data_IF_181376907166
#
_entry.id   IF_181376907166
#
_cell.length_a   1.000
_cell.length_b   1.000
_cell.length_c   1.000
_cell.angle_alpha   90.00
_cell.angle_beta   90.00
_cell.angle_gamma   90.00
#
_symmetry.space_group_name_H-M   'P 1'
#
loop_
_entity.id
_entity.type
_entity.pdbx_description
1 polymer ?
#
# COMPACT_ATOMS: atom_id res chain seq x y z
N UNK A 1 12.01 10.79 23.15
CA UNK A 1 10.36 11.10 22.55
C UNK A 1 10.41 12.75 23.01
N UNK A 2 10.24 13.71 21.99
CA UNK A 2 9.83 15.16 22.68
C UNK A 2 9.02 15.07 23.42
N UNK A 3 7.97 15.88 24.15
CA UNK A 3 6.66 15.86 24.60
C UNK A 3 5.73 16.46 24.03
N UNK A 4 4.86 16.34 23.65
CA UNK A 4 3.69 16.18 22.90
C UNK A 4 2.25 16.56 23.23
N UNK A 5 1.13 16.97 22.91
CA UNK A 5 -0.01 17.28 23.55
C UNK A 5 -0.28 15.89 22.32
N UNK A 6 -1.87 15.17 23.29
CA UNK A 6 -2.24 14.12 22.90
C UNK A 6 -3.77 14.65 22.76
N UNK A 7 -4.58 14.42 21.00
CA UNK A 7 -6.40 14.69 21.12
C UNK A 7 -6.65 13.31 20.32
N UNK A 8 -7.71 12.69 20.67
CA UNK A 8 -8.52 11.67 20.11
C UNK A 8 -9.96 12.30 19.66
N UNK A 9 -9.89 12.76 19.05
CA UNK A 9 -11.26 13.35 18.41
C UNK A 9 -12.20 12.19 18.25
N UNK A 10 -13.62 12.30 18.37
CA UNK A 10 -14.77 11.39 17.55
C UNK A 10 -15.21 11.37 16.79
N UNK A 11 -14.74 12.64 15.86
CA UNK A 11 -15.23 12.48 14.15
C UNK A 11 -14.03 12.95 13.65
N UNK A 12 -14.12 12.23 12.33
CA UNK A 12 -12.98 13.20 11.21
C UNK A 12 -13.27 14.85 10.70
N UNK A 13 -14.55 15.29 11.09
CA UNK A 13 -14.43 16.99 11.18
C UNK A 13 -13.50 17.53 12.18
N UNK A 14 -13.75 17.09 13.53
CA UNK A 14 -12.69 17.46 14.55
C UNK A 14 -11.43 17.04 14.61
N UNK A 15 -11.09 15.79 13.73
CA UNK A 15 -9.81 15.33 13.36
C UNK A 15 -9.22 16.29 12.60
N UNK A 16 -9.68 16.80 11.71
CA UNK A 16 -9.66 18.10 10.67
C UNK A 16 -9.14 19.50 11.18
N UNK A 17 -10.41 19.79 11.94
CA UNK A 17 -10.28 21.18 12.94
C UNK A 17 -9.09 21.15 13.58
N UNK A 18 -8.77 20.18 14.03
CA UNK A 18 -7.28 19.88 15.01
C UNK A 18 -6.19 19.80 14.40
N UNK A 19 -6.23 19.66 12.71
CA UNK A 19 -4.55 19.80 11.92
C UNK A 19 -4.48 21.15 12.13
N UNK A 20 -2.73 21.38 11.59
CA UNK A 20 -2.45 22.54 11.47
C UNK A 20 -0.83 22.12 11.19
N UNK A 21 -0.27 22.82 11.06
CA UNK A 21 1.66 22.46 10.67
C UNK A 21 2.10 21.60 11.74
N UNK A 22 1.94 21.91 13.09
CA UNK A 22 2.54 21.22 14.13
C UNK A 22 2.06 19.80 14.46
N UNK A 23 1.05 19.45 13.85
CA UNK A 23 0.20 18.57 14.12
C UNK A 23 0.59 16.93 13.47
N UNK A 24 0.17 16.01 13.69
CA UNK A 24 0.47 14.83 13.03
C UNK A 24 -0.92 13.66 13.84
N UNK A 25 -1.41 13.35 12.50
CA UNK A 25 -2.35 11.98 12.56
C UNK A 25 -1.84 10.66 12.63
N UNK A 26 -1.95 10.58 14.06
CA UNK A 26 -1.94 8.62 14.63
C UNK A 26 -2.80 7.69 14.20
N UNK A 27 -2.45 6.88 13.48
CA UNK A 27 -2.86 6.25 12.97
C UNK A 27 -2.99 4.62 13.64
N UNK A 28 -2.37 3.52 13.02
CA UNK A 28 -1.14 2.35 13.57
C UNK A 28 0.33 2.85 14.50
N UNK A 29 0.81 3.72 14.18
CA UNK A 29 1.96 4.64 14.91
C UNK A 29 3.57 3.41 14.50
N UNK A 30 3.30 2.96 13.61
CA UNK A 30 4.45 2.22 12.91
C UNK A 30 5.12 2.48 12.42
N UNK A 31 5.12 3.52 11.91
CA UNK A 31 6.12 4.86 11.37
C UNK A 31 6.14 5.79 11.97
N UNK A 32 5.05 6.22 12.49
CA UNK A 32 5.23 7.62 13.28
C UNK A 32 5.83 7.59 14.70
N UNK A 33 5.62 6.88 15.48
CA UNK A 33 6.38 6.87 16.82
C UNK A 33 7.96 5.83 16.60
N UNK A 34 8.11 4.92 16.07
CA UNK A 34 9.83 5.08 15.77
C UNK A 34 10.42 6.33 15.07
N UNK A 35 10.20 7.09 14.24
CA UNK A 35 10.20 7.91 14.07
C UNK A 35 10.45 9.30 14.92
N UNK A 36 9.52 9.43 15.96
CA UNK A 36 9.22 10.33 17.05
C UNK A 36 10.67 9.67 18.02
N UNK A 37 10.60 8.64 18.42
CA UNK A 37 11.60 8.18 19.20
C UNK A 37 13.08 8.36 18.93
N UNK A 38 13.63 8.43 17.20
CA UNK A 38 14.99 8.71 16.76
C UNK A 38 14.96 10.11 16.80
N UNK A 39 13.79 10.94 16.90
CA UNK A 39 13.86 11.90 16.97
C UNK A 39 14.07 13.44 15.76
N UNK A 40 13.52 11.94 14.27
CA UNK A 40 13.11 12.35 13.23
C UNK A 40 12.03 13.17 13.00
N UNK A 41 10.97 13.09 13.89
CA UNK A 41 10.05 13.79 13.53
C UNK A 41 9.28 14.32 14.86
N UNK A 42 9.10 15.62 15.30
CA UNK A 42 8.82 16.45 16.71
C UNK A 42 7.33 17.05 16.44
N UNK A 43 6.30 16.76 16.09
CA UNK A 43 5.26 17.03 16.52
C UNK A 43 4.59 17.68 17.84
N UNK A 44 4.15 19.06 17.47
CA UNK A 44 3.76 19.48 18.75
C UNK A 44 2.57 18.91 19.36
N UNK A 45 1.33 18.45 18.70
CA UNK A 45 0.59 17.45 18.71
C UNK A 45 0.26 15.90 17.79
N UNK A 46 -0.39 14.92 18.44
CA UNK A 46 -1.09 13.94 18.00
C UNK A 46 -2.23 13.69 18.14
N UNK A 47 -2.37 13.81 17.16
CA UNK A 47 -4.16 14.05 16.73
C UNK A 47 -4.46 11.85 16.57
N UNK A 48 -5.33 10.92 17.13
CA UNK A 48 -5.51 9.76 17.23
C UNK A 48 -6.65 9.63 16.74
N UNK A 49 -6.60 9.28 15.34
CA UNK A 49 -7.87 8.71 14.55
C UNK A 49 -8.55 7.56 15.60
N UNK A 50 -8.21 6.64 16.33
CA UNK A 50 -8.64 5.13 16.65
C UNK A 50 -10.02 5.51 16.99
N UNK A 51 -10.18 6.19 17.77
CA UNK A 51 -11.95 6.92 18.39
C UNK A 51 -13.21 7.50 17.09
N UNK A 52 -12.56 7.41 16.26
CA UNK A 52 -13.53 7.95 14.85
C UNK A 52 -14.18 6.52 14.49
N UNK A 53 -15.48 6.28 14.84
CA UNK A 53 -16.04 5.63 14.64
C UNK A 53 -16.46 5.81 12.96
N UNK A 54 -16.62 4.51 12.61
CA UNK A 54 -16.86 3.63 10.47
C UNK A 54 -15.12 4.21 10.07
N UNK A 55 -13.95 4.62 10.44
CA UNK A 55 -13.02 4.59 9.73
C UNK A 55 -12.11 3.06 10.22
N UNK A 56 -12.42 2.14 10.89
CA UNK A 56 -12.41 0.83 10.95
C UNK A 56 -13.30 -0.28 9.73
N UNK A 57 -13.20 -1.38 9.81
CA UNK A 57 -13.54 -2.64 9.12
C UNK A 57 -13.87 -2.75 7.53
N UNK A 58 -14.08 -3.97 7.22
CA UNK A 58 -14.59 -4.29 5.53
C UNK A 58 -15.52 -5.13 5.58
N UNK A 59 -15.86 -4.53 4.53
CA UNK A 59 -17.13 -4.74 3.90
C UNK A 59 -17.45 -4.93 2.00
N UNK A 60 -18.65 -5.78 1.54
CA UNK A 60 -18.79 -5.74 -0.02
C UNK A 60 -19.64 -4.53 -0.27
N UNK A 61 -19.28 -4.19 -1.63
CA UNK A 61 -20.36 -3.06 -2.15
C UNK A 61 -19.71 -3.34 -3.71
N UNK A 62 -21.17 -3.78 -3.73
CA UNK A 62 -21.57 -4.58 -5.51
C UNK A 62 -20.22 -5.51 -5.56
N UNK A 63 -19.37 -5.02 -6.81
CA UNK A 63 -17.95 -5.75 -7.14
C UNK A 63 -16.63 -4.86 -6.66
N UNK A 64 -17.02 -4.24 -5.47
CA UNK A 64 -15.88 -3.37 -4.73
C UNK A 64 -15.43 -4.26 -3.34
N UNK A 65 -14.35 -4.42 -2.54
CA UNK A 65 -14.43 -4.46 -1.72
C UNK A 65 -14.07 -2.79 -0.79
N UNK A 66 -14.78 -2.55 0.15
CA UNK A 66 -14.21 -1.12 0.80
C UNK A 66 -13.66 -1.94 2.10
N UNK A 67 -12.58 -1.15 2.47
CA UNK A 67 -11.73 -1.61 3.43
C UNK A 67 -11.43 -0.03 4.38
N UNK A 68 -11.89 0.13 5.51
CA UNK A 68 -11.97 1.34 6.13
C UNK A 68 -10.30 1.96 6.79
N UNK A 69 -9.84 3.13 6.84
CA UNK A 69 -8.29 3.24 6.98
C UNK A 69 -7.68 2.99 7.81
N UNK A 70 -8.14 2.90 9.13
CA UNK A 70 -8.06 2.79 10.75
C UNK A 70 -8.21 1.22 10.81
N UNK A 71 -8.47 -0.03 9.51
CA UNK A 71 -8.43 -1.59 9.26
C UNK A 71 -7.50 -1.78 9.35
N UNK A 72 -6.94 -2.55 10.75
CA UNK A 72 -5.47 -3.44 10.70
C UNK A 72 -5.06 -4.16 9.78
N UNK A 73 -4.16 -4.46 9.81
CA UNK A 73 -3.30 -5.30 8.73
C UNK A 73 -3.34 -6.52 8.91
N UNK A 74 -3.75 -6.95 10.27
CA UNK A 74 -3.97 -8.87 10.46
C UNK A 74 -6.27 -8.86 10.47
N UNK A 75 -6.36 -7.40 9.82
CA UNK A 75 -7.64 -8.00 9.86
C UNK A 75 -8.05 -8.01 8.16
N UNK A 76 -7.69 -7.19 7.39
CA UNK A 76 -6.73 -7.61 6.13
C UNK A 76 -6.81 -9.02 5.51
N UNK A 77 -5.89 -9.66 6.51
CA UNK A 77 -5.06 -11.11 6.00
C UNK A 77 -6.39 -11.31 6.64
N UNK A 78 -7.07 -11.89 7.52
CA UNK A 78 -7.79 -12.95 7.92
C UNK A 78 -9.39 -12.73 7.58
N UNK A 79 -9.62 -11.48 7.12
CA UNK A 79 -11.03 -11.03 6.51
C UNK A 79 -11.71 -12.35 5.16
N UNK A 80 -12.56 -13.08 5.69
CA UNK A 80 -13.57 -13.81 4.53
C UNK A 80 -13.99 -12.81 3.68
N UNK A 81 -14.01 -11.56 4.02
CA UNK A 81 -14.56 -10.63 2.86
C UNK A 81 -13.61 -10.10 1.98
N UNK A 82 -12.23 -9.93 2.65
CA UNK A 82 -11.43 -9.44 1.98
C UNK A 82 -10.36 -10.43 0.73
N UNK A 83 -10.56 -11.99 1.55
CA UNK A 83 -10.39 -13.08 0.29
C UNK A 83 -11.21 -13.35 -0.56
N UNK A 84 -11.94 -12.05 -0.69
CA UNK A 84 -12.37 -12.16 -2.28
C UNK A 84 -12.03 -11.60 -3.40
N UNK A 85 -10.68 -11.00 -2.85
CA UNK A 85 -9.35 -10.80 -3.42
C UNK A 85 -8.22 -11.30 -2.54
N UNK A 86 -8.13 -12.55 -3.21
CA UNK A 86 -6.97 -13.18 -2.56
C UNK A 86 -5.34 -12.73 -2.46
N UNK A 87 -5.63 -12.14 -3.23
CA UNK A 87 -3.62 -11.21 -3.67
C UNK A 87 -3.83 -10.22 -2.67
N UNK A 88 -4.50 -9.36 -2.22
CA UNK A 88 -4.74 -8.49 -1.25
C UNK A 88 -4.92 -9.12 0.52
N UNK A 89 -5.41 -10.11 0.41
CA UNK A 89 -5.24 -10.85 1.65
C UNK A 89 -3.88 -11.68 2.04
N UNK A 90 -3.24 -12.29 0.99
CA UNK A 90 -2.44 -12.65 1.01
C UNK A 90 -0.78 -11.56 1.26
N UNK A 91 -0.90 -10.36 0.68
CA UNK A 91 0.15 -9.38 0.75
C UNK A 91 -0.13 -8.57 2.19
N UNK A 92 -1.75 -8.50 2.61
CA UNK A 92 -1.51 -8.40 4.35
C UNK A 92 -0.56 -8.94 4.95
N UNK A 93 -0.99 -10.27 5.01
CA UNK A 93 -0.03 -11.33 5.24
C UNK A 93 1.05 -11.49 5.84
N UNK A 94 2.07 -10.79 4.71
CA UNK A 94 3.16 -10.43 4.67
C UNK A 94 3.69 -9.16 5.39
N UNK A 95 3.09 -8.33 5.63
CA UNK A 95 3.40 -7.37 5.98
C UNK A 95 4.09 -7.41 7.62
N UNK A 96 5.17 -7.07 7.56
CA UNK A 96 5.98 -7.37 8.96
C UNK A 96 6.12 -8.14 9.52
N UNK A 97 5.68 -8.20 10.77
CA UNK A 97 5.85 -9.29 12.05
C UNK A 97 4.18 -9.12 12.55
N UNK A 98 4.09 -9.93 13.53
CA UNK A 98 2.13 -10.06 13.85
C UNK A 98 2.17 -8.86 14.92
N UNK A 99 3.16 -8.61 15.43
CA UNK A 99 2.28 -6.88 16.06
C UNK A 99 2.90 -6.34 15.01
N UNK A 100 3.24 -5.78 14.21
CA UNK A 100 3.43 -4.32 13.41
C UNK A 100 1.22 -4.75 12.71
N UNK A 101 1.11 -6.10 12.51
CA UNK A 101 0.32 -5.82 11.56
C UNK A 101 -1.01 -5.66 12.67
N UNK A 102 -1.02 -5.73 13.83
CA UNK A 102 -2.22 -6.02 14.38
C UNK A 102 -2.34 -4.48 15.01
N UNK A 103 -1.53 -3.93 14.45
CA UNK A 103 -1.33 -1.89 15.08
C UNK A 103 -1.33 -1.40 13.68
N UNK A 104 -0.40 -1.65 12.92
CA UNK A 104 -0.34 -0.90 11.25
C UNK A 104 -1.63 -1.53 10.52
N UNK A 105 -2.10 0.14 10.10
CA UNK A 105 -3.06 0.60 9.02
C UNK A 105 -2.94 0.54 7.93
N UNK A 106 -4.11 -0.15 6.75
CA UNK A 106 -4.03 0.60 5.41
C UNK A 106 -4.22 1.87 4.91
N UNK A 107 -5.10 2.51 5.89
CA UNK A 107 -5.00 4.26 5.67
C UNK A 107 -3.27 4.75 6.25
N UNK A 108 -2.91 4.12 7.27
CA UNK A 108 -1.42 5.21 7.85
C UNK A 108 -0.28 4.34 6.78
N UNK A 109 -0.66 2.86 6.38
CA UNK A 109 0.31 2.79 5.02
C UNK A 109 0.28 3.80 3.56
N UNK A 110 -0.96 3.61 3.00
CA UNK A 110 -1.12 4.59 1.61
C UNK A 110 -0.45 5.89 2.43
N UNK A 111 -1.49 6.81 2.93
CA UNK A 111 -0.56 8.28 3.44
C UNK A 111 0.89 8.23 3.98
N UNK A 112 1.42 7.63 4.32
CA UNK A 112 3.42 7.11 4.52
C UNK A 112 4.05 7.18 3.31
N UNK A 113 3.04 6.43 2.37
CA UNK A 113 3.92 6.30 0.84
C UNK A 113 4.89 5.85 0.74
N UNK A 114 5.73 4.87 1.55
CA UNK A 114 7.03 4.25 1.76
C UNK A 114 7.33 3.73 0.52
N UNK A 115 8.38 3.71 0.07
CA UNK A 115 8.68 3.27 -1.49
C UNK A 115 8.50 1.53 -1.29
N UNK A 116 8.97 1.50 -0.03
CA UNK A 116 9.11 -0.38 0.34
C UNK A 116 7.87 -0.81 0.76
N UNK A 117 6.78 0.01 0.63
CA UNK A 117 5.42 -0.48 1.39
C UNK A 117 4.63 -1.60 0.74
N UNK A 118 3.97 -2.10 1.03
CA UNK A 118 3.20 -3.43 -0.02
C UNK A 118 1.81 -3.24 -0.26
N UNK A 119 1.37 -1.73 0.13
CA UNK A 119 -0.19 -1.71 -0.14
C UNK A 119 -0.47 -0.63 -1.42
N UNK A 120 0.77 0.17 -1.76
CA UNK A 120 0.66 0.98 -2.87
C UNK A 120 0.52 -0.22 -4.16
N UNK A 121 1.28 -1.01 -4.24
CA UNK A 121 1.16 -2.11 -5.33
C UNK A 121 -0.26 -2.97 -5.74
N UNK A 122 -0.99 -2.98 -4.51
CA UNK A 122 -2.04 -3.90 -4.65
C UNK A 122 -3.71 -2.89 -5.15
N UNK A 123 -2.94 -1.32 -4.50
CA UNK A 123 -3.98 0.01 -4.53
C UNK A 123 -3.44 0.53 -6.00
N UNK A 124 -2.35 0.03 -6.91
CA UNK A 124 -2.17 0.47 -8.56
C UNK A 124 -2.99 -0.59 -9.15
N UNK A 125 -2.25 -1.89 -8.76
CA UNK A 125 -2.70 -3.10 -9.10
C UNK A 125 -4.21 -3.37 -9.50
N UNK A 126 -4.85 -3.02 -8.29
CA UNK A 126 -6.40 -3.17 -8.78
C UNK A 126 -7.30 -1.89 -8.91
N UNK A 127 -6.26 -1.18 -9.42
CA UNK A 127 -7.18 0.37 -9.86
C UNK A 127 -8.06 0.55 -8.61
N UNK A 128 -7.30 0.97 -7.54
CA UNK A 128 -8.19 1.29 -6.42
C UNK A 128 -8.62 2.79 -6.55
N UNK A 129 -9.59 2.93 -5.64
CA UNK A 129 -10.03 4.36 -5.67
C UNK A 129 -9.77 4.97 -3.87
N UNK A 130 -9.00 5.46 -3.62
CA UNK A 130 -8.46 6.21 -2.24
C UNK A 130 -9.72 7.31 -1.94
N UNK A 131 -10.32 7.16 -0.87
CA UNK A 131 -11.66 7.69 -0.36
C UNK A 131 -10.84 8.62 0.83
N UNK A 132 -11.31 10.12 0.94
CA UNK A 132 -10.85 10.97 1.41
C UNK A 132 -12.21 11.35 2.66
N UNK A 133 -11.75 12.55 3.25
CA UNK A 133 -13.07 13.53 3.93
C UNK A 133 -13.41 14.71 2.99
N UNK A 134 -12.70 14.52 2.05
CA UNK A 134 -13.02 16.00 0.64
C UNK A 134 -13.38 15.22 -0.80
N UNK A 135 -12.74 14.33 -1.40
CA UNK A 135 -13.69 13.72 -2.36
C UNK A 135 -12.64 12.06 -2.84
N UNK A 136 -12.82 11.39 -3.92
CA UNK A 136 -12.28 10.31 -4.10
C UNK A 136 -10.95 10.72 -5.26
N UNK A 137 -9.92 9.66 -5.10
CA UNK A 137 -9.04 9.62 -5.89
C UNK A 137 -8.26 8.26 -6.41
N UNK A 138 -8.33 8.25 -7.75
CA UNK A 138 -7.88 7.00 -8.62
C UNK A 138 -6.13 6.64 -8.31
N UNK A 139 -5.61 5.41 -7.72
CA UNK A 139 -4.79 5.05 -7.68
C UNK A 139 -3.35 5.76 -8.37
N UNK A 140 -3.91 5.43 -9.73
CA UNK A 140 -3.49 5.75 -10.83
C UNK A 140 -2.77 7.62 -10.78
N UNK A 141 -3.99 8.20 -10.03
CA UNK A 141 -3.21 9.82 -9.44
C UNK A 141 -2.61 9.61 -8.12
N UNK A 142 -2.54 9.00 -7.20
CA UNK A 142 -2.60 9.37 -5.98
C UNK A 142 -0.58 9.06 -5.30
N UNK A 143 -0.43 8.25 -6.23
CA UNK A 143 1.08 8.06 -5.99
C UNK A 143 1.98 9.11 -6.21
N UNK A 144 2.74 10.16 -6.02
CA UNK A 144 3.17 11.44 -6.65
C UNK A 144 4.65 11.31 -6.74
N UNK A 145 5.19 10.47 -6.11
CA UNK A 145 7.06 10.52 -5.57
C UNK A 145 7.17 9.48 -4.43
N UNK A 146 7.92 9.40 -3.62
CA UNK A 146 8.61 8.89 -2.57
C UNK A 146 8.57 9.32 -1.63
N UNK A 147 7.40 8.94 -0.81
CA UNK A 147 6.65 9.63 0.60
C UNK A 147 5.70 10.51 0.15
N UNK A 148 5.41 10.65 -1.10
CA UNK A 148 4.75 11.67 -1.50
C UNK A 148 3.29 11.60 -2.59
N UNK A 149 1.98 11.71 -2.29
CA UNK A 149 0.58 11.83 -2.53
C UNK A 149 -0.29 12.78 -2.80
N UNK A 150 -0.85 12.82 -3.78
CA UNK A 150 -1.79 13.82 -3.61
C UNK A 150 -2.85 13.98 -2.73
N UNK A 151 -3.02 13.82 -1.74
CA UNK A 151 -3.29 14.40 0.02
C UNK A 151 -3.10 15.59 0.02
N UNK A 152 -3.92 16.82 -0.25
CA UNK A 152 -3.53 17.87 0.79
C UNK A 152 -3.52 18.10 1.57
N UNK A 153 -3.01 19.32 2.59
CA UNK A 153 -3.52 19.79 3.77
C UNK A 153 -4.64 19.69 4.33
N UNK A 154 -4.99 18.85 5.60
CA UNK A 154 -6.37 18.41 5.92
C UNK A 154 -6.84 17.70 5.37
N UNK A 155 -6.97 16.56 4.43
CA UNK A 155 -7.22 15.54 3.77
C UNK A 155 -6.41 14.16 4.74
N UNK A 156 -7.93 13.55 5.25
CA UNK A 156 -7.83 12.19 5.84
C UNK A 156 -8.22 11.59 4.67
N UNK A 157 -7.31 10.45 4.49
CA UNK A 157 -7.84 8.86 4.15
C UNK A 157 -9.34 8.47 5.02
N UNK A 158 -10.29 8.07 4.45
CA UNK A 158 -11.62 7.61 5.45
C UNK A 158 -11.45 6.42 5.10
N UNK A 159 -11.34 5.65 3.75
CA UNK A 159 -11.71 4.51 3.24
C UNK A 159 -10.36 3.91 2.05
N UNK A 160 -11.08 2.68 1.75
CA UNK A 160 -10.10 2.54 -0.22
C UNK A 160 -11.07 1.23 -0.39
N UNK A 161 -11.21 1.70 -1.76
CA UNK A 161 -12.17 0.96 -2.64
C UNK A 161 -11.78 0.23 -3.70
N UNK A 162 -11.54 -1.32 -3.47
CA UNK A 162 -10.94 -2.47 -4.35
C UNK A 162 -12.22 -2.86 -4.99
N UNK A 163 -11.82 -2.33 -6.79
CA UNK A 163 -12.43 -3.64 -7.37
C UNK A 163 -12.02 -5.22 -7.56
N UNK A 164 -13.09 -5.99 -7.39
CA UNK A 164 -12.69 -7.54 -7.30
C UNK A 164 -12.36 -7.70 -8.61
N UNK A 165 -11.16 -8.30 -8.70
CA UNK A 165 -10.11 -8.44 -9.71
C UNK A 165 -10.98 -10.23 -10.34
N UNK A 166 -10.83 -10.92 -11.79
CA UNK A 166 -10.95 -12.27 -11.31
C UNK A 166 -9.79 -13.28 -11.12
N UNK A 167 -8.81 -13.12 -11.02
CA UNK A 167 -7.98 -13.69 -10.53
C UNK A 167 -6.69 -12.13 -9.62
N UNK A 168 -5.91 -12.32 -8.73
CA UNK A 168 -5.25 -11.73 -8.34
C UNK A 168 -3.71 -12.47 -7.65
N UNK A 169 -2.55 -11.69 -7.75
CA UNK A 169 -1.65 -12.70 -6.94
C UNK A 169 -0.84 -11.50 -6.55
N UNK A 170 0.02 -11.87 -5.28
CA UNK A 170 1.09 -11.24 -4.84
C UNK A 170 2.49 -12.03 -4.45
N UNK A 171 3.39 -11.23 -5.03
CA UNK A 171 5.16 -12.16 -4.20
C UNK A 171 5.59 -10.93 -4.13
N UNK A 172 6.81 -11.51 -2.74
CA UNK A 172 7.79 -10.07 -2.73
C UNK A 172 9.26 -10.88 -2.48
N UNK A 173 9.97 -10.35 -2.43
CA UNK A 173 11.72 -10.38 -2.26
C UNK A 173 11.51 -9.76 -0.87
N UNK A 174 11.46 -10.31 -0.17
CA UNK A 174 11.60 -9.59 1.30
C UNK A 174 13.21 -9.17 1.95
N UNK A 175 13.29 -8.02 2.88
CA UNK A 175 14.64 -8.02 3.18
C UNK A 175 14.58 -8.76 4.49
N UNK A 176 15.58 -9.66 4.75
CA UNK A 176 15.30 -10.67 5.57
C UNK A 176 15.43 -9.96 7.43
N UNK A 177 16.01 -8.80 7.54
CA UNK A 177 15.97 -8.10 9.17
C UNK A 177 14.53 -7.49 8.94
N UNK A 178 14.00 -6.50 7.82
CA UNK A 178 12.89 -5.45 8.33
C UNK A 178 11.68 -6.28 7.67
N UNK A 179 11.46 -7.49 7.25
CA UNK A 179 10.65 -7.89 5.74
C UNK A 179 9.87 -6.92 5.17
N UNK A 180 10.23 -5.79 4.49
CA UNK A 180 10.10 -4.86 3.53
C UNK A 180 10.52 -5.34 2.41
N UNK A 181 9.36 -4.86 1.30
CA UNK A 181 9.83 -5.44 0.32
C UNK A 181 10.89 -4.73 -0.40
N UNK A 182 12.32 -5.79 -0.84
CA UNK A 182 13.18 -4.98 -1.65
C UNK A 182 12.67 -4.94 -3.28
N UNK A 183 11.65 -5.53 -3.75
CA UNK A 183 10.68 -6.18 -4.65
C UNK A 183 9.84 -6.58 -4.27
N UNK A 184 8.51 -6.25 -4.77
CA UNK A 184 7.02 -6.42 -4.36
C UNK A 184 6.67 -5.92 -6.08
N UNK A 185 5.84 -7.84 -6.21
CA UNK A 185 4.78 -7.57 -7.26
C UNK A 185 3.28 -7.98 -7.41
N UNK A 186 2.45 -6.86 -7.20
CA UNK A 186 0.92 -7.40 -7.28
C UNK A 186 0.56 -7.25 -9.03
N UNK A 187 -0.22 -8.62 -8.97
CA UNK A 187 -0.48 -8.86 -10.39
C UNK A 187 -2.55 -8.92 -10.28
N UNK A 188 -2.81 -8.00 -11.11
CA UNK A 188 -4.64 -8.65 -11.46
C UNK A 188 -5.14 -8.65 -12.68
N UNK A 189 -5.35 -9.49 -12.74
CA UNK A 189 -6.71 -10.05 -14.27
C UNK A 189 -8.18 -9.33 -13.89
N UNK A 190 -8.44 -8.87 -14.61
CA UNK A 190 -9.84 -8.15 -15.24
C UNK A 190 -10.34 -8.20 -16.42
N UNK A 191 -11.54 -8.05 -16.05
CA UNK A 191 -12.17 -8.06 -17.94
C UNK A 191 -11.76 -6.75 -18.56
N UNK A 192 -11.15 -6.10 -18.31
CA UNK A 192 -10.44 -4.99 -19.39
C UNK A 192 -8.94 -5.11 -19.66
N UNK A 193 -8.22 -5.96 -18.70
CA UNK A 193 -7.06 -6.87 -18.78
C UNK A 193 -6.35 -6.73 -17.53
N UNK A 194 -5.26 -6.83 -17.77
CA UNK A 194 -3.94 -7.56 -16.75
C UNK A 194 -3.12 -6.09 -16.25
N UNK A 195 -3.20 -5.70 -14.36
CA UNK A 195 -2.36 -4.63 -14.54
C UNK A 195 -1.48 -5.57 -13.69
N UNK A 196 -0.34 -4.84 -13.62
CA UNK A 196 1.09 -5.28 -13.04
C UNK A 196 1.74 -4.34 -12.39
N UNK A 197 1.66 -4.12 -10.60
CA UNK A 197 2.24 -3.00 -10.09
C UNK A 197 3.82 -3.39 -9.10
N UNK A 198 4.42 -2.63 -9.29
CA UNK A 198 5.57 -2.91 -8.45
C UNK A 198 5.65 -1.75 -7.72
N UNK A 199 5.86 -2.67 -5.89
CA UNK A 199 6.53 -1.80 -4.82
C UNK A 199 8.37 -2.20 -4.50
N UNK A 200 8.52 -1.46 -3.87
CA UNK A 200 10.44 -1.54 -3.79
C UNK A 200 11.29 -1.28 -4.26
N UNK A 201 11.25 -1.17 -5.66
CA UNK A 201 11.80 -1.31 -6.78
C UNK A 201 12.29 0.49 -7.14
N UNK A 202 11.20 0.92 -7.36
CA UNK A 202 11.28 2.38 -8.19
C UNK A 202 11.85 3.69 -7.12
N UNK A 203 12.62 4.20 -7.68
CA UNK A 203 13.19 5.09 -6.73
C UNK A 203 12.10 6.64 -6.89
N UNK A 204 11.31 6.59 -7.71
CA UNK A 204 9.74 7.43 -7.26
C UNK A 204 8.90 6.52 -6.94
N UNK A 205 8.72 5.43 -6.02
CA UNK A 205 8.11 4.77 -5.15
C UNK A 205 7.24 3.62 -6.38
N UNK A 206 5.85 3.48 -5.85
CA UNK A 206 5.41 2.21 -6.62
C UNK A 206 4.97 3.16 -8.09
N UNK A 207 5.22 1.62 -9.48
CA UNK A 207 4.98 1.94 -10.35
C UNK A 207 3.95 1.29 -11.13
N UNK A 208 3.60 0.93 -12.32
CA UNK A 208 2.81 0.08 -13.37
C UNK A 208 4.06 -0.55 -14.41
N UNK A 209 4.01 -1.95 -14.29
CA UNK A 209 4.94 -2.49 -15.78
C UNK A 209 3.95 -2.79 -17.38
N UNK A 210 4.07 -1.63 -17.31
CA UNK A 210 3.37 -1.69 -18.80
C UNK A 210 3.38 -2.93 -20.27
N UNK A 211 5.01 -3.10 -20.06
CA UNK A 211 4.94 -4.59 -21.00
C UNK A 211 4.88 -5.72 -20.60
N UNK A 212 4.68 -6.13 -19.48
CA UNK A 212 4.39 -7.41 -18.50
C UNK A 212 2.63 -7.41 -18.74
N UNK A 213 1.79 -5.64 -18.64
CA UNK A 213 0.49 -5.54 -18.59
C UNK A 213 0.07 -6.16 -19.81
N UNK A 214 1.05 -5.82 -20.97
CA UNK A 214 0.64 -6.12 -22.54
C UNK A 214 0.55 -7.73 -23.11
N UNK A 215 1.83 -8.17 -22.76
CA UNK A 215 2.11 -9.64 -22.58
C UNK A 215 1.06 -10.63 -21.41
N UNK A 216 0.24 -10.24 -20.51
CA UNK A 216 -0.03 -11.07 -20.01
C UNK A 216 -1.52 -10.55 -20.11
N UNK A 217 -2.07 -9.28 -20.76
CA UNK A 217 -3.20 -9.80 -21.33
C UNK A 217 -3.82 -10.56 -22.48
N UNK A 218 -2.48 -10.34 -23.25
CA UNK A 218 -2.64 -11.38 -24.61
C UNK A 218 -2.63 -12.55 -23.81
N UNK A 219 -1.54 -13.45 -22.63
CA UNK A 219 -1.64 -14.75 -22.02
C UNK A 219 -1.50 -14.69 -20.70
N UNK A 220 -2.50 -14.92 -20.06
CA UNK A 220 -1.86 -14.78 -18.52
C UNK A 220 -1.46 -16.13 -18.10
N UNK A 221 0.18 -16.36 -18.22
CA UNK A 221 0.71 -17.36 -18.04
C UNK A 221 2.34 -16.50 -17.64
N UNK A 222 2.83 -16.87 -16.67
CA UNK A 222 4.25 -17.01 -16.16
C UNK A 222 5.30 -16.50 -17.15
N UNK A 223 5.16 -17.79 -18.48
CA UNK A 223 6.37 -17.72 -19.61
C UNK A 223 5.72 -16.65 -20.50
N UNK A 224 4.69 -15.59 -20.26
CA UNK A 224 4.38 -14.94 -21.34
C UNK A 224 5.03 -13.94 -21.09
N UNK A 225 5.46 -13.56 -20.22
CA UNK A 225 6.52 -12.58 -19.30
C UNK A 225 8.37 -12.63 -19.19
N UNK A 226 8.63 -14.04 -19.36
CA UNK A 226 9.74 -14.71 -19.10
C UNK A 226 11.07 -13.33 -19.75
N UNK A 227 10.28 -12.96 -21.18
CA UNK A 227 11.24 -12.72 -22.44
C UNK A 227 11.28 -10.93 -22.24
N UNK A 228 10.51 -10.30 -20.81
CA UNK A 228 10.05 -9.04 -20.70
C UNK A 228 11.52 -8.50 -20.23
N UNK A 229 12.38 -7.46 -20.78
CA UNK A 229 13.43 -6.89 -20.70
C UNK A 229 12.77 -5.49 -19.51
N UNK A 230 13.39 -5.25 -17.97
CA UNK A 230 12.91 -4.48 -17.35
C UNK A 230 14.10 -3.51 -17.12
N UNK A 231 13.91 -2.31 -17.62
CA UNK A 231 15.28 -1.16 -17.43
C UNK A 231 15.77 -1.24 -15.71
N UNK A 232 16.66 -1.25 -15.85
CA UNK A 232 17.35 -0.48 -14.55
C UNK A 232 16.88 0.96 -14.17
N UNK A 233 17.19 1.83 -15.10
CA UNK A 233 16.85 3.09 -15.27
C UNK A 233 16.26 3.72 -14.10
N UNK A 234 15.95 4.37 -12.94
CA UNK A 234 14.87 4.63 -11.88
C UNK A 234 14.71 3.39 -11.49
N UNK A 235 14.86 2.65 -11.09
CA UNK A 235 15.16 1.36 -9.92
C UNK A 235 16.08 2.22 -8.88
N UNK A 236 15.90 1.98 -7.86
CA UNK A 236 16.71 2.01 -5.94
C UNK A 236 17.85 1.08 -6.65
N UNK A 237 18.75 1.91 -6.18
CA UNK A 237 20.60 1.11 -5.38
C UNK A 237 20.49 1.42 -3.74
N UNK A 238 21.05 0.40 -3.33
CA UNK A 238 21.25 0.97 -1.62
C UNK A 238 22.24 -0.41 -1.84
N UNK A 239 22.46 -0.58 -0.55
CA UNK A 239 23.36 -1.47 0.11
C UNK A 239 23.02 -3.17 0.49
N UNK A 240 21.66 -2.93 0.02
CA UNK A 240 21.01 -4.17 -0.44
C UNK A 240 20.31 -5.14 -1.37
N UNK A 241 20.92 -4.13 -2.38
CA UNK A 241 20.66 -4.72 -3.87
C UNK A 241 20.69 -3.44 -4.82
N UNK A 242 21.78 -4.04 -6.05
CA UNK A 242 21.68 -2.69 -6.92
C UNK A 242 20.72 -2.38 -7.86
N UNK A 243 20.60 -1.70 -9.01
CA UNK A 243 19.51 -1.02 -10.05
C UNK A 243 19.28 -2.68 -11.17
N UNK A 244 19.75 -3.19 -10.92
CA UNK A 244 19.81 -4.48 -11.97
C UNK A 244 19.27 -5.64 -11.16
N UNK A 245 19.88 -5.68 -10.00
CA UNK A 245 19.44 -6.83 -9.25
C UNK A 245 18.15 -6.59 -9.18
N UNK A 246 17.66 -5.90 -8.55
CA UNK A 246 16.04 -5.14 -8.61
C UNK A 246 15.56 -5.18 -10.15
N UNK A 247 15.92 -4.79 -11.15
CA UNK A 247 15.03 -5.06 -12.41
C UNK A 247 15.02 -6.74 -12.24
N UNK A 248 15.96 -7.32 -12.10
CA UNK A 248 15.88 -8.76 -12.21
C UNK A 248 15.03 -9.27 -11.17
N UNK A 249 14.68 -8.96 -9.94
CA UNK A 249 13.64 -9.21 -9.44
C UNK A 249 12.10 -8.80 -10.00
N UNK A 250 12.19 -7.88 -10.21
CA UNK A 250 10.85 -7.24 -10.75
C UNK A 250 10.29 -9.02 -11.75
N UNK A 251 11.12 -8.96 -12.52
CA UNK A 251 10.59 -10.33 -13.39
C UNK A 251 10.72 -11.49 -12.78
N UNK A 252 11.14 -11.89 -12.32
CA UNK A 252 10.77 -13.31 -10.99
C UNK A 252 10.00 -13.16 -10.39
N UNK A 253 9.34 -12.13 -9.03
CA UNK A 253 8.51 -11.82 -8.28
C UNK A 253 7.14 -11.98 -9.52
N UNK A 254 7.51 -11.07 -10.62
CA UNK A 254 5.70 -11.10 -11.50
C UNK A 254 5.30 -12.07 -11.74
N UNK A 255 6.56 -13.39 -12.44
CA UNK A 255 6.19 -14.41 -12.73
C UNK A 255 5.73 -15.65 -11.42
N UNK A 256 6.61 -14.90 -10.48
CA UNK A 256 5.79 -15.86 -9.21
C UNK A 256 4.51 -15.57 -8.64
N UNK A 257 4.02 -14.64 -9.00
CA UNK A 257 2.38 -13.61 -8.36
C UNK A 257 1.65 -13.75 -9.45
N UNK A 258 2.04 -13.97 -10.63
CA UNK A 258 0.92 -14.65 -11.59
C UNK A 258 1.02 -16.55 -11.69
N UNK A 259 1.86 -17.13 -11.30
CA UNK A 259 1.49 -18.25 -10.98
C UNK A 259 0.79 -18.68 -9.51
N UNK A 260 1.27 -17.71 -8.71
CA UNK A 260 -0.31 -17.87 -8.10
C UNK A 260 -1.51 -17.32 -7.59
N UNK A 261 -1.88 -16.94 -8.44
CA UNK A 261 -2.75 -15.71 -8.61
C UNK A 261 -3.92 -16.84 -9.24
N UNK A 262 -4.77 -16.44 -7.94
CA UNK A 262 -6.20 -17.24 -7.83
C UNK A 262 -7.58 -16.66 -7.75
#
# INVERSE_FOLDING_TARGET
MHAFEYSAPASVADAVAALNEDAKLLAGGQTLLPTMKQRLATPATLIDLRKIAGLAGISRAGDSIVIGAMTPHAEVATSTVAAAIKGLAHLASLIGDPAVRHRGTIGGSLANNDPAADYPAAALGLNAVIVTNKREIAADAYFTGMFETALEENEIITKVKFPIPEKSGYEKFRNPASRYAMVGVFVAKTASGVRVAVTGAGSSGVFRQAEMEAALTANFAPDAIKGVKIDPDGMLSDLHGDAEYRAHLVGVMARRAVAAAA
#
